data_IF_649211983543
#
_entry.id   IF_649211983543
#
_cell.length_a   1.000
_cell.length_b   1.000
_cell.length_c   1.000
_cell.angle_alpha   90.00
_cell.angle_beta   90.00
_cell.angle_gamma   90.00
#
_symmetry.space_group_name_H-M   'P 1'
#
loop_
_entity.id
_entity.type
_entity.pdbx_description
1 polymer ?
#
# COMPACT_ATOMS: atom_id res chain seq x y z
N UNK A 1 35.94 89.81 -27.08
CA UNK A 1 37.29 89.44 -27.17
C UNK A 1 37.98 88.68 -25.59
N UNK A 2 38.24 87.53 -25.55
CA UNK A 2 38.92 86.76 -24.67
C UNK A 2 38.30 86.45 -23.29
N UNK A 3 37.90 84.89 -23.42
CA UNK A 3 38.06 84.12 -22.38
C UNK A 3 39.15 84.64 -21.43
N UNK A 4 39.09 83.96 -19.94
CA UNK A 4 39.76 82.98 -19.02
C UNK A 4 39.11 83.08 -17.64
N UNK A 5 38.28 81.87 -17.71
CA UNK A 5 38.53 80.67 -16.29
C UNK A 5 39.47 81.08 -15.41
N UNK A 6 39.07 80.65 -13.97
CA UNK A 6 39.68 80.12 -12.82
C UNK A 6 38.51 79.17 -11.96
N UNK A 7 39.07 77.86 -12.29
CA UNK A 7 39.09 76.90 -10.98
C UNK A 7 38.03 76.24 -10.47
N UNK A 8 37.26 75.93 -10.64
CA UNK A 8 36.11 74.62 -9.93
C UNK A 8 37.26 73.97 -9.49
N UNK A 9 37.77 73.67 -7.75
CA UNK A 9 38.19 72.73 -7.11
C UNK A 9 37.21 71.75 -6.41
N UNK A 10 36.29 70.37 -7.19
CA UNK A 10 34.89 69.75 -6.37
C UNK A 10 35.70 68.79 -5.32
N UNK A 11 35.74 69.02 -4.65
CA UNK A 11 36.41 67.67 -3.48
C UNK A 11 35.29 66.34 -3.71
N UNK A 12 35.76 65.43 -4.69
CA UNK A 12 35.02 64.24 -4.52
C UNK A 12 34.67 63.50 -3.19
N UNK A 13 33.69 63.76 -2.44
CA UNK A 13 33.38 63.00 -1.36
C UNK A 13 33.09 61.26 -1.76
N UNK A 14 33.88 60.51 -1.38
CA UNK A 14 33.22 59.06 -1.24
C UNK A 14 32.84 58.44 -0.47
N UNK A 15 31.35 58.41 -0.38
CA UNK A 15 30.07 57.92 0.25
C UNK A 15 30.13 56.32 0.28
N UNK A 16 31.02 56.11 1.08
CA UNK A 16 31.21 54.33 1.12
C UNK A 16 29.68 53.94 1.43
N UNK A 17 28.84 53.98 0.72
CA UNK A 17 27.65 53.13 1.27
C UNK A 17 27.65 51.60 1.75
N UNK A 18 27.90 51.57 2.58
CA UNK A 18 27.31 50.61 3.31
C UNK A 18 26.02 49.84 3.01
N UNK A 19 26.30 48.95 2.01
CA UNK A 19 25.53 48.12 1.62
C UNK A 19 25.16 46.70 2.97
N UNK A 20 23.84 46.88 3.52
CA UNK A 20 23.32 45.69 4.55
C UNK A 20 23.69 44.75 4.15
N UNK A 21 24.26 43.79 4.48
CA UNK A 21 24.54 42.23 3.83
C UNK A 21 23.24 41.47 4.14
N UNK A 22 22.25 41.30 3.34
CA UNK A 22 21.08 41.24 3.98
C UNK A 22 21.26 39.78 4.00
N UNK A 23 21.45 39.59 5.59
CA UNK A 23 21.67 37.86 5.63
C UNK A 23 20.34 36.97 4.93
N UNK A 24 20.91 36.37 4.21
CA UNK A 24 19.94 35.27 2.91
C UNK A 24 19.40 34.65 4.16
N UNK A 25 18.55 34.03 5.10
CA UNK A 25 17.94 33.17 5.61
C UNK A 25 18.08 31.65 4.52
N UNK A 26 18.92 31.09 4.98
CA UNK A 26 19.34 29.87 4.00
C UNK A 26 17.65 29.24 4.88
N UNK A 27 16.83 28.89 3.88
CA UNK A 27 15.63 28.35 3.50
C UNK A 27 15.82 27.22 3.43
N UNK A 28 15.79 26.22 5.00
CA UNK A 28 16.24 24.75 5.01
C UNK A 28 15.15 23.95 4.08
N UNK A 29 15.84 23.11 3.01
CA UNK A 29 14.98 22.75 1.59
C UNK A 29 14.21 22.07 2.39
N UNK A 30 12.91 22.25 2.39
CA UNK A 30 12.17 20.80 2.98
C UNK A 30 11.86 19.97 1.93
N UNK A 31 12.31 19.07 2.15
CA UNK A 31 12.46 17.89 1.27
C UNK A 31 11.42 17.22 1.48
N UNK A 32 10.57 16.76 -0.02
CA UNK A 32 9.38 15.77 -0.53
C UNK A 32 9.89 14.20 -0.14
N UNK A 33 9.14 13.72 0.64
CA UNK A 33 9.07 12.44 0.59
C UNK A 33 7.69 11.48 0.03
N UNK A 34 6.91 11.72 0.26
CA UNK A 34 5.62 11.20 0.04
C UNK A 34 4.80 12.36 -0.32
N UNK A 35 4.29 12.10 -1.66
CA UNK A 35 3.17 13.29 -2.13
C UNK A 35 1.63 12.07 -2.19
N UNK A 36 0.72 12.33 -1.89
CA UNK A 36 -0.34 11.51 -2.27
C UNK A 36 -1.61 12.75 -2.61
N UNK A 37 -2.51 12.61 -3.38
CA UNK A 37 -3.32 13.73 -3.48
C UNK A 37 -4.21 14.42 -2.46
N UNK A 38 -4.04 14.05 -1.33
CA UNK A 38 -4.58 14.99 -0.33
C UNK A 38 -3.37 14.67 0.88
N UNK A 39 -2.19 14.39 0.72
CA UNK A 39 -1.19 14.25 1.61
C UNK A 39 0.28 14.57 1.29
N UNK A 40 0.75 15.53 1.91
CA UNK A 40 2.20 15.55 1.82
C UNK A 40 3.00 15.02 2.91
N UNK A 41 4.26 14.95 2.91
CA UNK A 41 5.25 14.13 4.00
C UNK A 41 6.34 14.62 3.47
N UNK A 42 7.02 15.76 4.43
CA UNK A 42 8.19 16.48 4.51
C UNK A 42 9.07 16.20 5.36
N UNK A 43 10.22 16.52 5.28
CA UNK A 43 11.55 16.33 5.97
C UNK A 43 12.13 17.71 6.07
N UNK A 44 12.35 18.80 6.98
CA UNK A 44 12.13 20.15 7.34
C UNK A 44 14.28 20.03 7.06
N UNK A 45 14.65 18.71 7.50
CA UNK A 45 16.37 18.91 7.43
C UNK A 45 16.84 17.75 6.76
N UNK A 46 18.29 18.13 6.58
CA UNK A 46 18.73 16.83 6.05
C UNK A 46 18.97 15.66 6.73
N UNK A 47 18.66 14.43 6.52
CA UNK A 47 18.51 13.20 7.51
C UNK A 47 19.82 12.69 7.31
N UNK A 48 20.22 12.81 8.71
CA UNK A 48 21.50 12.13 9.80
C UNK A 48 21.46 11.07 9.94
N UNK A 49 21.87 10.23 9.81
CA UNK A 49 21.35 8.68 9.80
C UNK A 49 22.11 7.82 11.49
N UNK A 50 21.42 7.95 12.27
CA UNK A 50 21.99 7.44 13.76
C UNK A 50 20.70 8.65 14.56
N UNK A 51 20.24 9.55 13.77
CA UNK A 51 19.79 10.16 14.74
C UNK A 51 18.05 10.54 14.09
N UNK A 52 17.38 10.76 15.43
CA UNK A 52 15.83 11.40 15.48
C UNK A 52 15.58 11.68 14.13
N UNK A 53 14.46 11.93 13.21
CA UNK A 53 14.13 12.21 11.75
C UNK A 53 12.60 13.38 12.22
N UNK A 54 12.88 14.20 12.13
CA UNK A 54 11.58 15.36 12.36
C UNK A 54 10.77 15.21 10.59
N UNK A 55 9.46 14.49 10.70
CA UNK A 55 8.90 14.41 10.20
C UNK A 55 7.52 15.22 10.03
N UNK A 56 6.94 16.12 8.93
CA UNK A 56 5.74 17.16 8.94
C UNK A 56 5.12 16.40 7.57
N UNK A 57 3.80 16.14 8.24
CA UNK A 57 2.82 15.72 7.62
C UNK A 57 1.77 16.70 7.09
N UNK A 58 1.27 16.82 6.05
CA UNK A 58 0.25 18.13 5.47
C UNK A 58 -0.86 17.30 4.91
N UNK A 59 -2.25 17.28 5.99
CA UNK A 59 -2.98 16.41 5.11
C UNK A 59 -4.38 17.69 5.44
N UNK A 60 -5.29 17.38 4.77
CA UNK A 60 -6.61 17.79 4.38
C UNK A 60 -7.43 16.95 5.16
N UNK A 61 -7.57 16.19 4.96
CA UNK A 61 -8.34 14.70 6.02
C UNK A 61 -7.76 14.69 7.58
N UNK A 62 -8.72 14.92 7.93
CA UNK A 62 -8.22 14.91 9.65
C UNK A 62 -8.29 13.70 10.38
N UNK A 63 -9.18 12.60 9.48
CA UNK A 63 -9.50 11.08 9.99
C UNK A 63 -7.79 10.25 9.90
N UNK A 64 -7.11 10.82 9.07
CA UNK A 64 -5.14 10.71 8.79
C UNK A 64 -4.83 10.92 10.45
N UNK A 65 -5.39 11.78 11.17
CA UNK A 65 -4.05 12.02 12.36
C UNK A 65 -4.83 11.61 13.70
N UNK A 66 -6.11 10.86 13.57
CA UNK A 66 -6.61 10.29 14.63
C UNK A 66 -5.69 9.30 15.20
N UNK A 67 -5.81 9.46 16.38
CA UNK A 67 -4.99 7.92 17.30
C UNK A 67 -5.84 7.09 16.97
N UNK A 68 -4.23 6.19 16.13
CA UNK A 68 -4.61 4.49 15.90
C UNK A 68 -4.64 4.56 14.44
N UNK A 69 -4.95 5.65 13.87
CA UNK A 69 -4.71 5.91 12.40
C UNK A 69 -4.25 4.50 11.12
N UNK A 70 -4.61 3.55 10.69
CA UNK A 70 -4.28 2.85 10.12
C UNK A 70 -3.61 3.42 8.75
N UNK A 71 -4.05 4.64 8.19
CA UNK A 71 -3.82 5.63 7.42
C UNK A 71 -2.28 6.47 7.79
N UNK A 72 -2.24 6.79 8.56
CA UNK A 72 -1.14 7.69 9.32
C UNK A 72 0.30 6.33 9.49
N UNK A 73 -0.17 5.14 9.97
CA UNK A 73 0.79 4.25 9.95
C UNK A 73 1.18 3.76 8.57
N UNK A 74 0.68 3.47 8.11
CA UNK A 74 0.99 2.96 6.59
C UNK A 74 2.02 3.73 5.98
N UNK A 75 1.41 5.44 6.26
CA UNK A 75 2.42 6.34 5.61
C UNK A 75 3.75 6.57 6.58
N UNK A 76 3.60 6.42 7.64
CA UNK A 76 4.79 6.14 8.16
C UNK A 76 6.02 4.81 8.15
N UNK A 77 5.58 4.08 7.65
CA UNK A 77 6.15 2.70 7.07
C UNK A 77 6.87 2.63 6.07
N UNK A 78 5.63 3.51 4.58
CA UNK A 78 6.15 3.71 3.58
C UNK A 78 7.73 5.06 3.73
N UNK A 79 6.96 5.53 4.63
CA UNK A 79 8.17 6.85 5.03
C UNK A 79 9.52 6.07 5.18
N UNK A 80 9.68 5.40 6.16
CA UNK A 80 10.60 4.34 7.11
C UNK A 80 11.00 3.62 5.65
N UNK A 81 10.32 2.96 4.57
CA UNK A 81 11.18 2.40 3.78
C UNK A 81 12.09 3.03 2.89
N UNK A 82 11.48 4.62 2.35
CA UNK A 82 12.01 5.52 1.45
C UNK A 82 13.77 5.54 2.25
N UNK A 83 13.47 6.42 3.23
CA UNK A 83 14.47 7.07 4.14
C UNK A 83 15.56 5.94 4.94
N UNK A 84 15.05 4.38 4.88
CA UNK A 84 15.99 3.32 4.94
C UNK A 84 16.98 3.20 4.04
N UNK A 85 16.64 3.41 2.79
CA UNK A 85 17.60 3.36 1.56
C UNK A 85 18.72 4.45 1.62
N UNK A 86 18.61 5.45 2.27
CA UNK A 86 19.92 6.34 2.42
C UNK A 86 20.58 6.16 3.80
N UNK A 87 19.65 6.16 5.05
CA UNK A 87 19.93 5.81 6.68
C UNK A 87 19.15 4.75 7.22
N UNK A 88 20.06 3.15 6.46
CA UNK A 88 19.56 1.90 7.50
C UNK A 88 19.15 1.98 8.85
N UNK A 89 20.01 2.46 9.22
CA UNK A 89 19.90 2.97 11.14
C UNK A 89 18.59 4.66 11.06
N UNK A 90 17.34 4.64 10.66
CA UNK A 90 16.98 5.68 11.67
C UNK A 90 16.82 5.31 12.78
N UNK A 91 16.60 5.51 14.09
CA UNK A 91 16.22 5.12 15.15
C UNK A 91 15.02 5.04 15.58
N UNK A 92 14.01 6.53 15.30
CA UNK A 92 12.91 7.04 15.92
C UNK A 92 12.30 9.05 14.52
N UNK A 93 11.04 8.45 14.45
CA UNK A 93 10.75 10.08 14.00
C UNK A 93 9.69 10.71 14.91
N UNK A 94 10.06 11.70 14.88
CA UNK A 94 9.06 12.88 15.68
C UNK A 94 8.24 13.38 14.23
N UNK A 95 6.96 12.74 15.08
CA UNK A 95 5.83 13.31 13.55
C UNK A 95 5.14 14.46 14.17
N UNK A 96 4.43 15.76 13.59
CA UNK A 96 3.85 16.70 13.31
C UNK A 96 2.86 16.35 12.49
N UNK A 97 1.72 16.71 12.93
CA UNK A 97 0.77 16.67 11.70
C UNK A 97 -0.23 17.95 11.86
N UNK A 98 0.23 18.65 9.92
CA UNK A 98 -0.35 19.82 10.46
C UNK A 98 -1.87 19.58 9.25
N UNK A 99 -2.99 20.41 9.17
CA UNK A 99 -4.06 20.53 8.82
C UNK A 99 -3.41 21.47 7.62
N UNK A 100 -3.55 21.21 6.06
CA UNK A 100 -3.11 21.88 5.18
C UNK A 100 -3.76 22.75 4.51
N UNK A 101 -5.14 22.70 5.35
CA UNK A 101 -5.75 24.51 4.68
C UNK A 101 -5.87 25.39 5.74
N UNK A 102 -4.95 25.04 6.85
CA UNK A 102 -4.59 26.01 7.81
C UNK A 102 -3.61 26.50 8.19
N UNK A 103 -2.71 25.22 8.11
CA UNK A 103 -0.93 25.29 8.55
C UNK A 103 -1.39 24.86 10.26
N UNK A 104 -2.66 24.77 10.50
CA UNK A 104 -2.42 24.30 12.12
C UNK A 104 -2.17 22.98 12.75
N UNK A 105 -1.54 22.71 13.58
CA UNK A 105 -0.75 21.74 14.23
C UNK A 105 -1.46 20.55 14.69
N UNK A 106 -2.32 19.58 14.10
CA UNK A 106 -3.34 19.03 14.78
C UNK A 106 -3.04 17.98 15.44
N UNK A 107 -1.89 17.25 15.07
CA UNK A 107 -1.36 15.91 15.89
C UNK A 107 0.13 16.34 15.95
N UNK A 108 0.43 15.75 17.41
CA UNK A 108 2.26 15.37 17.33
C UNK A 108 2.20 14.21 17.83
N UNK A 109 3.26 13.50 17.61
CA UNK A 109 3.74 12.05 18.25
C UNK A 109 5.20 11.50 17.62
N UNK A 110 5.13 10.39 18.38
CA UNK A 110 6.39 9.67 17.53
C UNK A 110 6.21 8.06 17.25
N UNK A 111 6.91 7.71 16.07
CA UNK A 111 7.40 6.37 15.58
C UNK A 111 8.92 5.93 15.52
N UNK A 112 8.94 4.67 16.39
CA UNK A 112 10.31 4.41 16.38
C UNK A 112 10.53 3.03 17.24
N UNK A 113 11.61 2.34 17.26
CA UNK A 113 11.85 1.13 17.41
C UNK A 113 12.52 1.26 19.03
N UNK A 114 11.86 -0.08 19.71
CA UNK A 114 12.88 -1.27 19.65
C UNK A 114 12.42 -2.42 19.78
N UNK A 115 10.97 -2.40 19.09
CA UNK A 115 10.51 -4.26 19.19
C UNK A 115 9.51 -4.02 17.71
N UNK A 116 9.14 -2.65 17.67
CA UNK A 116 7.83 -2.53 16.88
C UNK A 116 7.93 -0.82 16.54
N UNK A 117 7.70 -0.82 15.07
CA UNK A 117 7.58 0.70 14.94
C UNK A 117 6.08 1.11 14.72
N UNK A 118 5.65 1.72 15.56
CA UNK A 118 4.02 2.12 16.30
C UNK A 118 4.06 3.25 16.18
N UNK A 119 3.40 4.33 15.41
CA UNK A 119 2.66 5.49 15.80
C UNK A 119 2.33 5.77 16.81
N UNK A 120 3.28 6.40 17.72
CA UNK A 120 2.24 6.82 18.96
C UNK A 120 2.18 8.51 19.36
N UNK A 121 0.42 8.67 19.45
CA UNK A 121 0.30 9.67 19.92
C UNK A 121 0.72 10.45 21.32
N UNK A 122 1.79 11.56 20.99
CA UNK A 122 2.04 12.07 22.22
C UNK A 122 0.91 13.60 22.58
N UNK A 123 0.15 13.97 21.91
CA UNK A 123 -0.93 14.60 21.91
C UNK A 123 -1.49 14.52 20.87
N UNK A 124 -2.98 14.14 20.95
CA UNK A 124 -4.12 14.39 19.60
C UNK A 124 -4.52 16.18 20.32
N UNK A 125 -4.15 16.80 19.81
CA UNK A 125 -4.54 18.20 20.03
C UNK A 125 -6.21 18.38 19.37
N UNK A 126 -7.20 18.56 20.82
CA UNK A 126 -8.55 18.48 20.73
C UNK A 126 -9.25 18.62 19.34
N UNK A 127 -10.01 17.70 18.55
CA UNK A 127 -10.87 18.22 17.58
C UNK A 127 -11.66 19.01 17.60
N UNK A 128 -12.05 19.98 16.38
CA UNK A 128 -12.70 21.52 16.51
C UNK A 128 -14.47 20.64 16.83
N UNK A 129 -15.16 20.97 18.11
CA UNK A 129 -16.31 20.43 18.54
C UNK A 129 -16.91 20.02 17.10
N UNK A 130 -17.39 18.67 16.83
CA UNK A 130 -18.00 17.92 15.56
C UNK A 130 -19.59 18.48 16.24
N UNK A 131 -20.42 19.30 15.17
CA UNK A 131 -21.52 19.35 14.89
C UNK A 131 -22.67 18.36 15.05
N UNK A 132 -23.35 18.44 16.17
CA UNK A 132 -24.60 17.39 16.33
C UNK A 132 -25.17 17.33 15.62
N UNK A 133 -25.99 15.72 15.74
CA UNK A 133 -27.27 15.67 15.19
C UNK A 133 -27.16 14.58 13.85
N UNK A 134 -27.73 13.52 13.99
CA UNK A 134 -28.28 12.69 13.13
C UNK A 134 -29.01 11.60 13.68
N UNK A 135 -29.76 11.16 14.44
CA UNK A 135 -30.36 9.32 14.94
C UNK A 135 -30.82 8.88 13.94
N UNK A 136 -30.58 7.74 13.03
CA UNK A 136 -31.29 7.10 12.58
C UNK A 136 -30.91 5.49 12.65
N UNK A 137 -32.22 4.77 13.54
CA UNK A 137 -32.49 3.61 12.63
C UNK A 137 -31.68 2.61 13.03
N UNK A 138 -31.82 1.49 13.98
CA UNK A 138 -31.84 0.01 14.34
C UNK A 138 -31.61 -0.92 13.53
N UNK A 139 -31.04 -1.31 12.34
CA UNK A 139 -31.34 -2.36 11.99
C UNK A 139 -30.29 -3.30 11.98
N UNK A 140 -30.19 -4.68 12.07
CA UNK A 140 -29.36 -5.62 12.49
C UNK A 140 -28.80 -6.22 10.86
N UNK A 141 -27.80 -5.35 10.36
CA UNK A 141 -26.59 -5.88 9.55
C UNK A 141 -25.37 -6.16 10.28
N UNK A 142 -25.31 -7.26 10.04
CA UNK A 142 -23.87 -8.12 10.20
C UNK A 142 -22.53 -7.31 10.26
N UNK A 143 -22.70 -6.66 11.89
CA UNK A 143 -21.45 -5.94 12.30
C UNK A 143 -20.53 -6.42 11.82
N UNK A 144 -19.43 -5.90 11.38
CA UNK A 144 -17.74 -6.60 11.36
C UNK A 144 -17.40 -6.46 12.16
N UNK A 145 -16.71 -8.35 12.44
CA UNK A 145 -16.71 -8.15 14.31
C UNK A 145 -15.01 -7.36 14.40
N UNK A 146 -15.30 -6.84 15.65
CA UNK A 146 -14.47 -6.09 16.40
C UNK A 146 -13.49 -7.07 16.47
N UNK A 147 -11.94 -6.74 16.12
CA UNK A 147 -10.50 -7.11 16.40
C UNK A 147 -9.43 -7.46 15.03
N UNK A 148 -9.76 -6.68 14.31
CA UNK A 148 -8.26 -6.34 12.86
C UNK A 148 -7.79 -5.62 13.15
N UNK A 149 -6.35 -6.15 14.05
CA UNK A 149 -5.28 -5.46 14.03
C UNK A 149 -5.20 -5.34 12.40
N UNK A 150 -4.32 -3.67 11.94
CA UNK A 150 -3.91 -3.46 11.07
C UNK A 150 -2.34 -4.07 10.74
N UNK A 151 -3.26 -5.42 10.50
CA UNK A 151 -2.01 -5.94 9.64
C UNK A 151 -1.22 -5.47 8.38
N UNK A 152 0.09 -5.18 8.45
CA UNK A 152 0.32 -4.31 7.15
C UNK A 152 0.10 -4.87 5.71
N UNK A 153 0.37 -4.11 4.86
CA UNK A 153 0.34 -3.46 3.64
C UNK A 153 0.31 -4.92 2.90
N UNK A 154 1.18 -6.43 3.68
CA UNK A 154 1.49 -7.74 2.74
C UNK A 154 0.33 -8.23 3.38
N UNK A 155 -0.93 -8.71 4.18
CA UNK A 155 -1.46 -9.22 4.93
C UNK A 155 -2.81 -9.11 3.94
N UNK A 156 -3.53 -9.84 3.13
CA UNK A 156 -4.96 -10.51 2.95
C UNK A 156 -5.94 -11.12 3.88
N UNK A 157 -6.67 -10.78 4.02
CA UNK A 157 -7.25 -11.31 5.25
C UNK A 157 -6.68 -12.51 6.27
N UNK A 158 -5.40 -11.86 6.66
CA UNK A 158 -4.72 -12.45 8.36
C UNK A 158 -3.52 -12.84 7.38
N UNK A 159 -3.58 -13.65 6.07
CA UNK A 159 -2.55 -14.58 5.53
C UNK A 159 -1.45 -13.39 4.83
N UNK A 160 -0.14 -13.91 5.31
CA UNK A 160 0.87 -13.00 4.46
C UNK A 160 1.74 -14.03 3.83
N UNK A 161 2.69 -12.99 3.00
CA UNK A 161 3.53 -13.91 1.87
C UNK A 161 4.81 -14.34 2.79
N UNK A 162 4.88 -15.60 2.40
CA UNK A 162 6.18 -16.48 3.33
C UNK A 162 6.01 -17.66 4.48
N UNK A 163 4.51 -16.90 4.37
CA UNK A 163 3.52 -17.69 5.57
C UNK A 163 4.06 -19.48 5.37
N UNK A 164 3.70 -20.57 6.17
CA UNK A 164 3.71 -21.41 6.33
C UNK A 164 1.95 -21.96 5.71
N UNK A 165 1.77 -22.91 5.47
CA UNK A 165 0.61 -23.87 5.66
C UNK A 165 -0.37 -23.32 6.81
N UNK A 166 0.57 -23.87 7.77
CA UNK A 166 0.05 -23.97 8.96
C UNK A 166 -0.20 -22.58 9.58
N UNK A 167 0.65 -21.83 9.68
CA UNK A 167 0.48 -20.28 10.24
C UNK A 167 -0.59 -19.79 9.14
N UNK A 168 -0.99 -19.76 8.27
CA UNK A 168 -1.69 -18.78 7.29
C UNK A 168 -2.90 -19.91 7.80
N UNK A 169 -3.24 -21.12 7.71
CA UNK A 169 -4.47 -21.44 8.15
C UNK A 169 -4.63 -21.00 9.54
N UNK A 170 -4.08 -20.78 10.72
CA UNK A 170 -4.34 -20.42 11.88
C UNK A 170 -4.40 -19.32 11.77
N UNK A 171 -4.27 -18.00 11.04
CA UNK A 171 -4.07 -16.57 10.62
C UNK A 171 -5.75 -16.00 10.03
N UNK A 172 -6.39 -17.30 8.89
CA UNK A 172 -7.36 -17.03 8.10
C UNK A 172 -8.65 -17.77 9.07
N UNK A 173 -8.17 -18.66 10.33
CA UNK A 173 -9.44 -19.08 10.62
C UNK A 173 -10.14 -18.63 11.38
N UNK A 174 -10.17 -17.19 11.72
CA UNK A 174 -11.44 -16.67 12.50
C UNK A 174 -11.74 -15.33 12.00
N UNK A 175 -11.55 -15.34 10.58
CA UNK A 175 -12.24 -14.08 9.53
C UNK A 175 -13.14 -14.69 8.53
N UNK A 176 -12.83 -16.68 8.41
CA UNK A 176 -14.00 -16.71 7.46
C UNK A 176 -14.64 -17.93 7.76
N UNK A 177 -15.74 -18.33 7.54
CA UNK A 177 -16.94 -19.16 7.89
C UNK A 177 -15.87 -20.33 6.89
N UNK A 178 -16.18 -21.89 7.95
CA UNK A 178 -15.77 -23.05 7.70
C UNK A 178 -13.67 -23.46 8.38
N UNK A 179 -13.29 -24.53 8.11
CA UNK A 179 -11.71 -24.25 8.66
C UNK A 179 -11.15 -24.35 7.56
N UNK A 180 -9.90 -23.23 7.25
CA UNK A 180 -9.03 -23.58 5.73
C UNK A 180 -8.32 -24.87 5.76
N UNK A 181 -8.68 -24.75 4.11
CA UNK A 181 -8.35 -26.52 3.88
C UNK A 181 -7.20 -26.23 2.62
N UNK A 182 -6.02 -26.65 3.32
CA UNK A 182 -4.95 -27.00 2.47
C UNK A 182 -5.01 -28.10 1.37
N UNK A 183 -4.95 -26.85 0.18
CA UNK A 183 -5.48 -29.03 -1.22
C UNK A 183 -4.12 -28.81 -2.26
N UNK A 184 -3.46 -29.99 -1.25
CA UNK A 184 -2.14 -30.34 -2.30
C UNK A 184 -1.74 -30.60 -3.83
N UNK A 185 -3.16 -30.54 -4.15
CA UNK A 185 -3.36 -30.63 -5.71
C UNK A 185 -3.49 -29.68 -6.39
N UNK A 186 -3.93 -28.48 -5.88
CA UNK A 186 -3.94 -26.87 -6.10
C UNK A 186 -2.91 -26.44 -5.79
N UNK A 187 -1.87 -26.24 -4.87
CA UNK A 187 -1.01 -25.68 -4.35
C UNK A 187 -1.21 -24.78 -3.26
N UNK A 188 -2.78 -24.90 -3.35
CA UNK A 188 -3.79 -23.74 -2.96
C UNK A 188 -3.96 -24.01 -1.10
N UNK A 189 -3.79 -22.91 0.15
CA UNK A 189 -4.93 -22.96 0.79
C UNK A 189 -5.80 -22.18 0.81
N UNK A 190 -7.15 -22.43 0.94
CA UNK A 190 -8.92 -22.09 0.83
C UNK A 190 -9.09 -22.22 2.22
N UNK A 191 -9.68 -20.64 1.96
CA UNK A 191 -10.55 -20.44 3.35
C UNK A 191 -11.80 -19.48 3.27
N UNK A 192 -13.03 -20.25 3.43
CA UNK A 192 -14.46 -19.72 3.22
C UNK A 192 -15.21 -20.56 2.94
N UNK A 193 -16.62 -20.38 2.01
CA UNK A 193 -17.53 -21.31 2.19
C UNK A 193 -17.37 -22.89 0.74
N UNK A 194 -17.80 -23.91 1.15
CA UNK A 194 -17.42 -25.27 0.50
C UNK A 194 -16.97 -24.61 -1.10
N UNK A 195 -18.07 -23.38 -1.75
CA UNK A 195 -17.92 -23.01 -3.41
C UNK A 195 -16.62 -22.54 -3.31
N UNK A 196 -15.97 -21.99 -2.52
CA UNK A 196 -14.24 -21.23 -2.51
C UNK A 196 -13.62 -22.01 -3.32
N UNK A 197 -13.84 -23.91 -2.93
CA UNK A 197 -12.75 -24.57 -3.63
C UNK A 197 -13.18 -24.83 -5.05
N UNK A 198 -14.35 -24.63 -5.90
CA UNK A 198 -14.65 -24.79 -7.03
C UNK A 198 -14.48 -23.88 -7.84
N UNK A 199 -13.82 -22.39 -6.79
CA UNK A 199 -13.78 -21.42 -8.06
C UNK A 199 -11.98 -21.71 -8.50
N UNK A 200 -11.59 -21.93 -7.62
CA UNK A 200 -10.19 -22.57 -8.32
C UNK A 200 -9.98 -23.60 -9.39
N UNK A 201 -10.98 -24.57 -9.55
CA UNK A 201 -11.25 -25.46 -10.17
C UNK A 201 -11.98 -25.24 -11.77
N UNK A 202 -12.97 -24.72 -12.00
CA UNK A 202 -14.81 -24.50 -12.61
C UNK A 202 -14.81 -22.78 -12.70
N UNK A 203 -14.10 -22.04 -12.19
CA UNK A 203 -14.56 -20.65 -12.17
C UNK A 203 -15.82 -20.91 -11.96
N UNK A 204 -16.63 -21.38 -10.93
CA UNK A 204 -17.94 -21.49 -10.07
C UNK A 204 -18.01 -19.94 -9.34
N UNK A 205 -18.97 -19.40 -9.49
CA UNK A 205 -19.17 -18.14 -9.38
C UNK A 205 -19.70 -18.19 -8.05
N UNK A 206 -19.14 -17.11 -6.80
CA UNK A 206 -19.29 -16.95 -5.96
C UNK A 206 -20.87 -16.10 -5.93
N UNK A 207 -21.64 -16.91 -4.64
CA UNK A 207 -22.93 -15.79 -4.36
C UNK A 207 -22.48 -14.88 -3.41
N UNK A 208 -23.38 -13.74 -3.91
CA UNK A 208 -23.52 -12.38 -3.40
C UNK A 208 -23.35 -12.90 -1.30
N UNK A 209 -22.43 -12.11 -0.62
CA UNK A 209 -22.10 -12.52 0.42
C UNK A 209 -20.80 -13.12 0.96
N UNK A 210 -20.67 -13.87 -0.07
CA UNK A 210 -19.54 -15.00 0.00
C UNK A 210 -18.17 -14.37 0.07
N UNK A 211 -17.34 -14.92 0.80
CA UNK A 211 -16.08 -14.44 1.00
C UNK A 211 -15.25 -15.67 0.64
N UNK A 212 -14.17 -15.44 0.04
CA UNK A 212 -12.84 -16.61 -0.62
C UNK A 212 -11.51 -16.01 -0.22
N UNK A 213 -10.90 -16.48 -0.07
CA UNK A 213 -9.58 -16.49 0.74
C UNK A 213 -8.72 -17.81 -0.02
N UNK A 214 -7.57 -17.52 -0.87
CA UNK A 214 -6.88 -18.23 -1.50
C UNK A 214 -5.25 -17.78 -1.70
N UNK A 215 -4.40 -18.48 -0.46
CA UNK A 215 -3.13 -18.35 -0.66
C UNK A 215 -2.61 -19.00 -1.38
N UNK A 216 -1.77 -19.02 -2.44
CA UNK A 216 -1.13 -19.55 -3.26
C UNK A 216 0.59 -19.89 -3.11
N UNK A 217 0.63 -21.43 -3.09
CA UNK A 217 1.36 -22.26 -2.38
C UNK A 217 2.61 -22.59 -2.95
N UNK A 218 3.72 -22.55 -2.99
CA UNK A 218 5.06 -23.08 -3.62
C UNK A 218 5.53 -24.46 -2.33
N UNK A 219 6.22 -25.30 -3.13
CA UNK A 219 6.38 -27.15 -2.41
C UNK A 219 7.61 -26.38 -2.05
N UNK A 220 7.58 -25.87 -0.94
CA UNK A 220 8.65 -26.14 -0.17
C UNK A 220 8.41 -27.18 1.22
N UNK A 221 9.69 -27.71 1.62
CA UNK A 221 9.09 -28.31 3.11
C UNK A 221 9.72 -27.03 3.99
N UNK A 222 8.39 -26.70 5.24
CA UNK A 222 6.85 -26.52 4.87
C UNK A 222 6.57 -26.30 3.98
N UNK A 223 5.08 -26.05 3.32
CA UNK A 223 4.91 -24.87 1.80
C UNK A 223 4.39 -23.78 2.48
N UNK A 224 4.77 -23.01 1.73
CA UNK A 224 4.80 -21.44 2.11
C UNK A 224 3.80 -20.78 0.88
N UNK A 225 3.19 -19.89 1.63
CA UNK A 225 2.37 -19.51 0.93
C UNK A 225 3.48 -18.21 -0.23
N UNK A 226 2.69 -17.51 -1.25
CA UNK A 226 3.65 -16.89 -2.05
C UNK A 226 2.92 -15.67 -2.45
N UNK A 227 1.58 -16.06 -2.54
CA UNK A 227 0.71 -15.06 -2.79
C UNK A 227 -0.96 -15.28 -2.20
N UNK A 228 -1.33 -14.68 -2.25
CA UNK A 228 -2.82 -14.27 -1.45
C UNK A 228 -3.54 -13.22 -2.05
N UNK A 229 -4.64 -13.77 -2.26
CA UNK A 229 -6.37 -13.40 -3.32
C UNK A 229 -7.40 -13.76 -2.21
N UNK A 230 -8.01 -12.64 -2.25
CA UNK A 230 -9.43 -12.56 -1.46
C UNK A 230 -10.57 -12.07 -2.55
N UNK A 231 -11.42 -12.84 -2.37
CA UNK A 231 -12.69 -13.08 -3.27
C UNK A 231 -13.80 -12.23 -2.50
N UNK A 232 -14.30 -11.44 -2.61
CA UNK A 232 -15.72 -10.88 -2.13
C UNK A 232 -16.89 -10.76 -3.25
N UNK A 233 -17.78 -11.87 -2.87
CA UNK A 233 -19.01 -10.98 -3.73
C UNK A 233 -19.83 -10.60 -3.06
N UNK A 234 -20.44 -8.98 -3.80
CA UNK A 234 -21.13 -7.82 -3.05
C UNK A 234 -22.14 -7.79 -3.83
N UNK A 235 -23.43 -8.10 -3.01
CA UNK A 235 -24.81 -7.73 -3.35
C UNK A 235 -24.93 -6.19 -4.28
N UNK A 236 -25.61 -6.43 -5.62
CA UNK A 236 -25.76 -4.73 -6.27
C UNK A 236 -26.48 -3.93 -4.92
N UNK A 237 -27.64 -4.09 -4.64
CA UNK A 237 -28.24 -3.27 -3.79
C UNK A 237 -27.40 -2.81 -2.63
N UNK A 238 -26.20 -3.46 -2.22
CA UNK A 238 -25.43 -3.18 -0.82
C UNK A 238 -24.40 -2.42 -1.47
N UNK A 239 -24.28 -2.58 -2.94
CA UNK A 239 -22.98 -2.58 -3.06
C UNK A 239 -22.06 -1.28 -2.62
N UNK A 240 -22.53 0.10 -2.97
CA UNK A 240 -22.07 1.10 -2.69
C UNK A 240 -21.38 1.04 -1.41
N UNK A 241 -21.77 0.78 0.18
CA UNK A 241 -21.73 1.13 1.60
C UNK A 241 -20.64 0.10 1.87
N UNK A 242 -20.48 -1.15 0.87
CA UNK A 242 -20.17 -2.51 1.68
C UNK A 242 -18.46 -2.23 0.81
N UNK A 243 -18.80 -1.71 -0.51
CA UNK A 243 -17.42 -1.23 -1.17
C UNK A 243 -16.89 -0.41 -0.53
N UNK A 244 -17.44 0.73 -0.49
CA UNK A 244 -16.50 1.71 0.36
C UNK A 244 -15.75 0.98 1.76
N UNK A 245 -16.58 0.59 2.62
CA UNK A 245 -15.97 -0.29 3.51
C UNK A 245 -14.70 -1.24 3.61
N UNK A 246 -14.98 -2.15 2.47
CA UNK A 246 -13.95 -3.07 2.26
C UNK A 246 -13.06 -2.54 1.36
N UNK A 247 -12.76 -1.13 0.81
CA UNK A 247 -11.91 -0.62 0.52
C UNK A 247 -11.04 0.50 1.34
N UNK A 248 -11.66 0.99 1.67
CA UNK A 248 -11.35 1.45 3.10
C UNK A 248 -10.26 0.24 3.86
N UNK A 249 -10.59 -0.57 4.06
CA UNK A 249 -10.06 -1.98 4.93
C UNK A 249 -8.43 -2.76 3.94
N UNK A 250 -9.22 -3.08 2.97
CA UNK A 250 -8.20 -3.48 2.02
C UNK A 250 -7.64 -2.47 1.01
N UNK A 251 -7.86 -1.72 0.72
CA UNK A 251 -7.57 -0.99 -0.39
C UNK A 251 -8.04 -1.29 -1.54
N UNK A 252 -7.95 -0.25 -2.87
CA UNK A 252 -8.75 -0.80 -4.16
C UNK A 252 -8.39 -2.07 -4.60
N UNK A 253 -9.73 -3.00 -5.09
CA UNK A 253 -9.66 -4.18 -5.51
C UNK A 253 -8.71 -4.01 -7.19
N UNK A 254 -8.03 -5.23 -7.40
CA UNK A 254 -7.09 -5.15 -8.40
C UNK A 254 -8.04 -5.42 -9.67
N UNK A 255 -8.85 -6.39 -9.08
CA UNK A 255 -10.57 -6.56 -10.19
C UNK A 255 -11.72 -6.45 -9.68
N UNK A 256 -12.58 -6.01 -10.69
CA UNK A 256 -13.95 -5.70 -9.85
C UNK A 256 -14.66 -6.68 -11.52
N UNK A 257 -15.51 -7.30 -11.16
CA UNK A 257 -16.10 -8.06 -11.81
C UNK A 257 -18.05 -8.23 -11.85
N UNK A 258 -18.78 -7.74 -12.82
CA UNK A 258 -20.08 -7.56 -12.44
C UNK A 258 -20.56 -9.51 -13.00
N UNK A 259 -21.66 -9.71 -12.07
CA UNK A 259 -22.48 -11.68 -12.10
C UNK A 259 -23.79 -11.21 -12.42
N UNK A 260 -24.50 -12.44 -12.22
CA UNK A 260 -25.53 -12.72 -11.86
C UNK A 260 -26.04 -13.92 -11.37
N UNK A 261 -26.51 -14.21 -10.87
CA UNK A 261 -26.83 -16.08 -10.09
C UNK A 261 -27.56 -16.68 -10.96
N UNK A 262 -27.07 -18.09 -11.33
CA UNK A 262 -27.89 -19.21 -12.04
C UNK A 262 -29.11 -19.32 -11.24
N UNK A 263 -30.26 -19.24 -12.11
CA UNK A 263 -31.64 -19.62 -12.45
C UNK A 263 -32.14 -18.40 -11.83
N UNK A 264 -31.37 -17.44 -11.84
CA UNK A 264 -32.60 -15.56 -11.87
C UNK A 264 -33.36 -16.24 -13.56
N UNK A 265 -34.60 -16.85 -13.41
CA UNK A 265 -35.22 -16.64 -14.86
C UNK A 265 -35.17 -15.28 -15.34
N UNK A 266 -35.44 -15.02 -16.89
CA UNK A 266 -34.98 -13.74 -17.19
C UNK A 266 -36.33 -12.84 -16.76
N UNK A 267 -37.24 -13.17 -16.52
CA UNK A 267 -38.43 -12.18 -15.85
C UNK A 267 -38.19 -11.63 -14.49
N UNK A 268 -37.30 -12.39 -13.85
CA UNK A 268 -37.47 -11.47 -12.60
C UNK A 268 -36.14 -10.68 -12.23
N UNK A 269 -35.63 -10.05 -11.61
CA UNK A 269 -34.68 -9.41 -11.98
C UNK A 269 -33.52 -9.90 -11.03
N UNK A 270 -32.29 -10.53 -11.75
CA UNK A 270 -31.72 -11.84 -11.05
C UNK A 270 -30.88 -10.82 -9.89
N UNK A 271 -30.60 -11.28 -8.62
CA UNK A 271 -29.77 -10.48 -7.88
C UNK A 271 -28.11 -10.66 -8.57
N UNK A 272 -28.52 -9.38 -9.25
CA UNK A 272 -26.83 -9.00 -9.68
C UNK A 272 -25.32 -9.27 -8.61
N UNK A 273 -24.44 -8.97 -8.79
CA UNK A 273 -23.45 -9.17 -7.97
C UNK A 273 -22.35 -9.01 -8.43
N UNK A 274 -21.60 -7.69 -7.49
CA UNK A 274 -20.33 -7.33 -8.13
C UNK A 274 -19.12 -8.17 -7.28
N UNK A 275 -18.36 -9.02 -8.18
CA UNK A 275 -17.35 -9.53 -7.26
C UNK A 275 -15.75 -8.47 -7.53
N UNK A 276 -15.31 -8.55 -6.22
CA UNK A 276 -14.01 -7.93 -6.04
C UNK A 276 -13.13 -8.59 -5.49
N UNK A 277 -12.02 -8.50 -6.16
CA UNK A 277 -10.62 -9.39 -5.85
C UNK A 277 -9.36 -8.45 -5.32
N UNK A 278 -8.78 -8.34 -4.11
CA UNK A 278 -7.42 -8.03 -3.79
C UNK A 278 -6.62 -9.09 -4.04
N UNK A 279 -5.41 -8.94 -4.47
CA UNK A 279 -4.23 -9.33 -4.28
C UNK A 279 -3.40 -8.62 -3.45
N UNK A 280 -2.74 -9.28 -2.51
CA UNK A 280 -1.37 -8.84 -2.04
C UNK A 280 -0.09 -8.68 -2.90
N UNK A 281 0.43 -7.28 -2.73
CA UNK A 281 1.41 -7.37 -3.78
C UNK A 281 2.35 -8.09 -3.73
N UNK A 282 3.01 -8.96 -4.63
CA UNK A 282 4.12 -9.84 -4.60
C UNK A 282 4.91 -8.94 -3.64
N UNK A 283 5.94 -9.59 -2.49
CA UNK A 283 7.02 -8.66 -2.16
C UNK A 283 8.06 -8.73 -3.11
N UNK A 284 8.09 -8.04 -4.12
CA UNK A 284 9.26 -7.62 -5.34
C UNK A 284 9.09 -9.29 -5.96
N UNK A 285 9.36 -8.92 -7.68
CA UNK A 285 9.47 -10.08 -8.14
C UNK A 285 11.25 -10.41 -7.77
N UNK A 286 11.75 -10.77 -7.81
CA UNK A 286 12.88 -11.85 -7.70
C UNK A 286 13.80 -11.42 -8.80
N UNK A 287 14.49 -10.26 -8.25
CA UNK A 287 14.87 -10.07 -9.51
C UNK A 287 15.86 -10.71 -10.06
N UNK A 288 15.45 -10.85 -11.56
CA UNK A 288 16.28 -11.97 -12.35
C UNK A 288 17.41 -10.79 -12.83
N UNK A 289 18.67 -10.96 -12.31
CA UNK A 289 19.99 -10.46 -12.75
C UNK A 289 20.74 -11.49 -13.20
N UNK A 290 20.68 -11.90 -14.51
CA UNK A 290 20.53 -12.89 -15.41
C UNK A 290 20.39 -12.49 -16.91
N UNK A 291 21.11 -11.75 -17.27
CA UNK A 291 21.19 -11.99 -19.22
C UNK A 291 21.99 -12.54 -19.78
N UNK A 292 21.57 -14.08 -20.48
CA UNK A 292 22.17 -14.51 -21.14
C UNK A 292 22.68 -13.54 -22.28
N UNK A 293 23.91 -13.81 -22.59
CA UNK A 293 24.92 -12.60 -23.14
C UNK A 293 23.82 -13.36 -25.18
N UNK A 294 23.50 -12.88 -25.72
CA UNK A 294 23.37 -13.30 -26.73
C UNK A 294 21.98 -13.47 -27.46
N UNK A 295 20.84 -12.76 -26.83
CA UNK A 295 19.69 -13.05 -27.49
C UNK A 295 19.11 -11.35 -28.02
N UNK A 296 19.17 -11.38 -28.84
CA UNK A 296 18.14 -10.21 -29.81
C UNK A 296 17.29 -9.74 -29.55
N UNK A 297 16.29 -9.02 -29.14
CA UNK A 297 14.84 -8.02 -28.30
C UNK A 297 14.02 -8.49 -29.99
N UNK A 298 13.60 -9.83 -30.06
CA UNK A 298 12.56 -10.01 -31.33
C UNK A 298 11.23 -9.47 -30.64
N UNK A 299 10.42 -8.20 -30.34
CA UNK A 299 9.16 -7.70 -29.79
C UNK A 299 7.84 -8.90 -29.31
N UNK A 300 8.36 -10.35 -28.53
CA UNK A 300 7.59 -10.90 -27.91
C UNK A 300 7.64 -10.80 -26.22
N UNK A 301 6.93 -10.71 -25.84
CA UNK A 301 6.40 -10.24 -24.44
C UNK A 301 6.99 -11.30 -23.74
N UNK A 302 7.67 -12.03 -23.19
CA UNK A 302 7.92 -13.18 -22.33
C UNK A 302 8.20 -12.81 -20.74
N UNK A 303 7.07 -13.15 -20.32
CA UNK A 303 7.29 -12.84 -18.86
C UNK A 303 7.88 -13.83 -18.07
N UNK A 304 8.72 -13.73 -16.93
CA UNK A 304 9.64 -14.48 -16.02
C UNK A 304 9.26 -14.46 -15.03
N UNK A 305 9.15 -15.55 -13.87
CA UNK A 305 8.95 -15.14 -12.38
C UNK A 305 10.26 -16.57 -12.20
N UNK A 306 11.04 -15.65 -11.38
CA UNK A 306 12.48 -16.05 -11.17
C UNK A 306 11.81 -16.11 -9.24
N UNK A 307 11.93 -17.63 -8.76
CA UNK A 307 12.33 -17.87 -7.41
C UNK A 307 13.07 -18.59 -6.57
N UNK A 308 13.79 -17.52 -5.82
CA UNK A 308 15.24 -17.72 -5.37
C UNK A 308 15.11 -18.52 -3.98
N UNK A 309 16.13 -19.44 -3.72
CA UNK A 309 15.72 -20.71 -2.72
C UNK A 309 17.30 -20.76 -2.37
N UNK A 310 18.27 -19.70 -1.11
CA UNK A 310 19.29 -20.26 -1.09
C UNK A 310 20.35 -20.14 -1.87
N UNK A 311 20.92 -20.91 -2.09
CA UNK A 311 21.25 -21.28 -3.51
C UNK A 311 21.26 -21.78 -4.70
N UNK A 312 19.49 -22.17 -4.46
CA UNK A 312 18.52 -22.45 -5.80
C UNK A 312 17.83 -21.44 -6.34
N UNK A 313 17.45 -21.05 -7.78
CA UNK A 313 17.09 -20.79 -8.32
C UNK A 313 15.90 -21.40 -9.35
N UNK A 314 14.67 -21.16 -9.14
CA UNK A 314 13.67 -21.91 -10.18
C UNK A 314 13.22 -19.95 -11.01
N UNK A 315 13.47 -20.55 -12.38
CA UNK A 315 13.15 -19.86 -13.48
C UNK A 315 11.78 -20.48 -14.11
N UNK A 316 10.71 -19.78 -14.19
CA UNK A 316 9.23 -19.85 -14.88
C UNK A 316 8.86 -19.02 -15.71
N UNK A 317 9.00 -19.01 -16.98
CA UNK A 317 8.63 -18.37 -18.24
C UNK A 317 7.23 -19.42 -18.76
N UNK A 318 6.51 -17.98 -19.08
CA UNK A 318 5.55 -17.91 -19.66
C UNK A 318 5.18 -17.23 -20.90
N UNK A 319 4.81 -17.90 -22.26
CA UNK A 319 4.30 -16.50 -23.35
C UNK A 319 3.17 -16.62 -23.72
N UNK A 320 2.14 -15.62 -24.17
CA UNK A 320 0.69 -15.48 -24.36
C UNK A 320 1.18 -16.52 -26.12
N UNK A 321 2.37 -16.34 -26.77
CA UNK A 321 2.76 -17.25 -27.64
C UNK A 321 3.13 -18.58 -27.99
N UNK A 322 2.41 -19.40 -27.94
CA UNK A 322 2.36 -20.89 -27.95
C UNK A 322 2.96 -21.87 -28.80
N UNK A 323 3.62 -20.83 -30.19
CA UNK A 323 4.46 -21.41 -31.13
C UNK A 323 6.00 -21.18 -30.50
N UNK A 324 6.19 -19.85 -29.82
CA UNK A 324 7.33 -19.48 -29.27
C UNK A 324 7.38 -20.62 -28.08
N UNK A 325 6.55 -21.33 -27.22
CA UNK A 325 6.92 -22.42 -26.23
C UNK A 325 6.99 -24.01 -27.01
N UNK A 326 6.39 -24.09 -28.38
CA UNK A 326 6.65 -25.28 -28.70
C UNK A 326 7.90 -25.17 -29.23
N UNK A 327 8.48 -24.33 -29.66
CA UNK A 327 10.09 -24.20 -30.57
C UNK A 327 11.08 -23.97 -30.27
N UNK A 328 10.83 -23.67 -28.49
CA UNK A 328 12.13 -24.38 -27.50
C UNK A 328 11.50 -24.92 -25.93
N UNK A 329 12.16 -26.34 -26.19
CA UNK A 329 11.84 -27.05 -25.75
C UNK A 329 12.31 -27.48 -24.09
N UNK A 330 13.47 -26.26 -23.83
CA UNK A 330 14.24 -25.85 -22.41
C UNK A 330 12.87 -25.44 -22.04
N UNK A 331 12.26 -24.33 -22.35
CA UNK A 331 10.79 -23.91 -21.27
C UNK A 331 9.77 -24.93 -21.24
N UNK A 332 10.02 -25.05 -20.21
CA UNK A 332 9.05 -25.95 -19.36
C UNK A 332 7.93 -25.21 -19.32
N UNK A 333 6.75 -25.67 -20.15
CA UNK A 333 5.38 -25.13 -20.05
C UNK A 333 4.82 -26.05 -18.82
N UNK A 334 4.77 -25.55 -17.55
CA UNK A 334 3.33 -26.25 -16.71
C UNK A 334 2.22 -25.80 -17.31
N UNK A 335 1.32 -26.24 -17.68
CA UNK A 335 -0.48 -25.99 -18.22
C UNK A 335 -0.74 -25.81 -16.38
#
# INVERSE_FOLDING_TARGET
MRATSKNMIRAAGLSLLMVPAAFATATAAERLVVQEPDLLVVVDREVGCGEITELTMRSSDRDLFRKDSPRMQRVVDGTRAILGFECARTPAFNITGEDNRTGEVVFRGTAGDPTQWLVRSSEALAAAPSGTGSTVGSGSTAAPTSNSVSLGSDAVGGVRTGMTVAEASNAAGGDFPGKPVYRRDLQALVAGDEDCVGRLQSNTRLIAGQRCLVGQTVESDPPRVYQTILHQAVDQDQRAQIVAQLEERFGRPAKRERGELPGSSSNNAGNKYTLLSWRAPLERPIEASARPNGIDPVSHELEALVVSYGQTTEVTLWSTDTALLASNPQIKAKF
#
